data_IF_093913996827
#
_entry.id   IF_093913996827
#
_cell.length_a   1.000
_cell.length_b   1.000
_cell.length_c   1.000
_cell.angle_alpha   90.00
_cell.angle_beta   90.00
_cell.angle_gamma   90.00
#
_symmetry.space_group_name_H-M   'P 1'
#
loop_
_entity.id
_entity.type
_entity.pdbx_description
1 polymer ?
#
# COMPACT_ATOMS: atom_id res chain seq x y z
N UNK A 1 3.53 -29.61 -22.37
CA UNK A 1 3.04 -28.16 -21.23
C UNK A 1 5.20 -27.15 -21.05
N UNK A 2 4.52 -26.02 -21.54
CA UNK A 2 5.69 -25.45 -20.92
C UNK A 2 6.04 -25.32 -19.83
N UNK A 3 7.60 -25.63 -19.72
CA UNK A 3 8.04 -25.64 -17.96
C UNK A 3 8.02 -23.68 -17.68
N UNK A 4 7.58 -23.37 -16.67
CA UNK A 4 8.04 -22.17 -16.29
C UNK A 4 9.17 -22.15 -15.38
N UNK A 5 10.33 -21.32 -15.62
CA UNK A 5 11.17 -21.11 -14.82
C UNK A 5 11.80 -19.99 -14.11
N UNK A 6 12.07 -19.66 -13.12
CA UNK A 6 12.85 -18.75 -12.37
C UNK A 6 13.79 -17.77 -13.25
N UNK A 7 14.09 -16.60 -12.90
CA UNK A 7 15.42 -15.34 -13.62
C UNK A 7 16.64 -16.41 -13.39
N UNK A 8 16.72 -17.71 -12.93
CA UNK A 8 17.93 -18.37 -12.80
C UNK A 8 17.98 -19.77 -13.56
N UNK A 9 16.72 -19.87 -14.58
CA UNK A 9 16.73 -21.30 -15.19
C UNK A 9 16.03 -22.09 -14.04
N UNK A 10 15.62 -22.13 -13.10
CA UNK A 10 15.11 -23.03 -12.12
C UNK A 10 13.48 -23.47 -12.40
N UNK A 11 13.29 -24.50 -12.16
CA UNK A 11 11.76 -25.10 -12.44
C UNK A 11 10.39 -24.29 -11.36
N UNK A 12 9.95 -23.47 -11.67
CA UNK A 12 8.95 -22.97 -10.57
C UNK A 12 8.42 -23.91 -9.78
N UNK A 13 7.82 -24.63 -8.77
CA UNK A 13 7.60 -25.21 -8.33
C UNK A 13 6.04 -24.66 -7.70
N UNK A 14 4.82 -25.00 -8.72
CA UNK A 14 3.46 -24.49 -8.56
C UNK A 14 3.05 -24.06 -6.90
N UNK A 15 3.38 -25.18 -5.95
CA UNK A 15 2.67 -25.28 -4.65
C UNK A 15 3.43 -24.11 -3.85
N UNK A 16 4.74 -23.27 -4.24
CA UNK A 16 5.25 -22.58 -3.58
C UNK A 16 5.01 -21.29 -3.89
N UNK A 17 4.44 -21.05 -5.45
CA UNK A 17 4.68 -19.42 -5.68
C UNK A 17 2.56 -19.65 -5.60
N UNK A 18 1.64 -20.45 -4.75
CA UNK A 18 0.51 -20.19 -4.03
C UNK A 18 0.71 -19.31 -2.46
N UNK A 19 1.47 -19.62 -2.01
CA UNK A 19 1.81 -19.34 -0.58
C UNK A 19 2.26 -17.68 -0.47
N UNK A 20 1.35 -16.87 0.37
CA UNK A 20 2.00 -15.80 0.94
C UNK A 20 3.65 -15.73 1.21
N UNK A 21 3.92 -14.72 0.31
CA UNK A 21 5.65 -14.71 0.18
C UNK A 21 6.00 -13.45 1.69
N UNK A 22 5.67 -13.00 2.23
CA UNK A 22 5.68 -11.54 2.71
C UNK A 22 5.17 -11.48 3.84
N UNK A 23 4.85 -12.89 4.89
CA UNK A 23 3.86 -12.46 6.00
C UNK A 23 4.90 -12.45 6.98
N UNK A 24 4.04 -11.91 8.19
CA UNK A 24 4.85 -11.52 9.74
C UNK A 24 5.68 -12.69 10.24
N UNK A 25 6.97 -12.56 10.34
CA UNK A 25 7.78 -13.45 11.35
C UNK A 25 8.71 -13.20 12.42
N UNK A 26 8.81 -14.38 13.12
CA UNK A 26 8.82 -13.65 14.51
C UNK A 26 10.90 -13.34 15.00
N UNK A 27 11.07 -13.48 13.81
CA UNK A 27 12.59 -12.91 13.81
C UNK A 27 13.27 -12.69 12.60
N UNK A 28 12.88 -11.96 11.81
CA UNK A 28 12.81 -11.11 10.57
C UNK A 28 13.98 -9.54 10.65
N UNK A 29 14.08 -9.66 9.37
CA UNK A 29 14.97 -8.15 9.47
C UNK A 29 14.56 -7.03 9.61
N UNK A 30 13.31 -7.31 10.13
CA UNK A 30 12.16 -6.13 10.12
C UNK A 30 11.82 -6.24 11.34
N UNK A 31 12.46 -5.59 12.85
CA UNK A 31 11.78 -5.84 13.66
C UNK A 31 10.23 -5.69 14.13
N UNK A 32 9.51 -6.50 14.83
CA UNK A 32 8.66 -5.95 15.06
C UNK A 32 8.08 -4.51 15.86
N UNK A 33 8.80 -4.11 16.38
CA UNK A 33 8.91 -3.32 17.69
C UNK A 33 9.24 -2.02 16.64
N UNK A 34 8.22 -1.20 16.42
CA UNK A 34 8.49 0.13 16.25
C UNK A 34 9.13 0.99 17.22
N UNK A 35 9.88 2.19 17.18
CA UNK A 35 10.20 3.09 18.09
C UNK A 35 9.44 4.12 18.57
N UNK A 36 9.37 4.71 19.20
CA UNK A 36 8.63 6.08 19.66
C UNK A 36 9.31 7.58 19.21
N UNK A 37 10.15 7.62 18.45
CA UNK A 37 10.94 9.18 18.52
C UNK A 37 10.05 10.27 18.70
N UNK A 38 8.84 10.64 19.40
CA UNK A 38 8.02 11.22 19.55
C UNK A 38 8.32 11.53 21.69
N UNK A 39 8.85 10.36 21.73
CA UNK A 39 9.19 10.72 23.56
C UNK A 39 10.62 11.10 23.81
N UNK A 40 10.59 12.48 24.35
CA UNK A 40 11.66 13.09 24.46
C UNK A 40 11.98 14.42 23.10
N UNK A 41 11.16 14.40 22.20
CA UNK A 41 11.00 14.85 21.16
C UNK A 41 11.57 16.40 21.60
N UNK A 42 12.61 17.15 20.83
CA UNK A 42 13.44 18.29 21.08
C UNK A 42 13.65 18.57 19.40
N UNK A 43 14.19 20.62 19.24
CA UNK A 43 14.23 20.77 18.03
C UNK A 43 15.08 20.29 17.15
N UNK A 44 16.38 19.76 17.97
CA UNK A 44 17.91 19.28 17.79
C UNK A 44 17.43 17.79 17.37
N UNK A 45 16.54 17.16 18.05
CA UNK A 45 16.24 15.81 17.08
C UNK A 45 15.53 15.79 16.28
N UNK A 46 14.26 16.54 16.41
CA UNK A 46 13.40 16.86 15.33
C UNK A 46 14.29 16.90 13.78
N UNK A 47 15.54 18.07 13.82
CA UNK A 47 16.12 18.22 13.08
C UNK A 47 16.95 17.00 12.13
N UNK A 48 17.62 16.21 12.76
CA UNK A 48 18.46 15.09 13.20
C UNK A 48 17.42 14.39 12.09
N UNK A 49 16.07 13.73 12.50
CA UNK A 49 15.01 12.62 12.17
C UNK A 49 14.85 13.58 10.40
N UNK A 50 14.78 14.55 10.16
CA UNK A 50 14.94 15.38 8.91
C UNK A 50 15.68 15.36 7.69
N UNK A 51 16.97 15.25 8.83
CA UNK A 51 18.00 15.28 7.99
C UNK A 51 18.56 13.73 7.77
N UNK A 52 17.65 12.86 8.36
CA UNK A 52 18.34 11.55 7.93
C UNK A 52 17.32 10.91 7.14
N UNK A 53 16.00 11.42 6.94
CA UNK A 53 14.80 11.52 6.20
C UNK A 53 15.88 11.71 4.51
N UNK A 54 16.21 13.40 4.42
CA UNK A 54 16.85 13.49 3.63
C UNK A 54 17.89 12.98 2.95
N UNK A 55 19.05 11.89 3.49
CA UNK A 55 19.75 11.35 3.32
C UNK A 55 19.46 9.89 2.83
N UNK A 56 18.38 9.86 2.94
CA UNK A 56 17.60 8.17 2.41
C UNK A 56 17.45 7.36 3.86
N UNK A 57 17.37 7.78 5.52
CA UNK A 57 17.05 6.71 6.29
C UNK A 57 15.96 7.23 6.63
N UNK A 58 14.28 6.84 6.25
CA UNK A 58 13.26 7.66 6.48
C UNK A 58 12.62 6.67 7.63
N UNK A 59 12.95 6.25 8.19
CA UNK A 59 12.92 5.38 9.32
C UNK A 59 12.23 5.84 10.45
N UNK A 60 12.90 6.84 10.82
CA UNK A 60 12.71 7.65 12.18
C UNK A 60 12.01 8.60 11.84
N UNK A 61 11.65 8.96 10.57
CA UNK A 61 10.46 10.13 10.21
C UNK A 61 9.30 9.26 10.03
N UNK A 62 9.03 7.93 9.32
CA UNK A 62 7.97 7.70 9.40
C UNK A 62 7.14 6.76 10.72
N UNK A 63 7.77 6.51 11.68
CA UNK A 63 7.66 6.27 13.11
C UNK A 63 6.91 7.78 13.89
N UNK A 64 8.01 8.63 13.33
CA UNK A 64 7.49 9.80 14.08
C UNK A 64 5.92 10.45 13.50
N UNK A 65 5.53 10.43 12.20
CA UNK A 65 4.46 10.26 11.51
C UNK A 65 3.29 9.90 12.14
N UNK A 66 3.83 8.51 12.57
CA UNK A 66 2.72 7.46 12.98
C UNK A 66 2.82 8.06 14.53
N UNK A 67 3.53 8.39 15.33
CA UNK A 67 3.18 9.00 17.04
C UNK A 67 2.45 10.43 16.79
N UNK A 68 2.65 11.00 16.24
CA UNK A 68 2.29 12.51 15.74
C UNK A 68 0.88 12.16 15.48
N UNK A 69 0.11 11.12 14.62
CA UNK A 69 -1.15 11.05 14.29
C UNK A 69 -2.21 10.56 15.30
N UNK A 70 -1.15 9.63 16.09
CA UNK A 70 -1.75 8.85 17.95
C UNK A 70 -1.97 9.91 18.48
N UNK A 71 -0.89 11.06 18.53
CA UNK A 71 -0.95 11.68 20.24
C UNK A 71 -1.27 12.81 19.96
N UNK A 72 -1.50 13.72 18.73
CA UNK A 72 -1.70 15.12 18.31
C UNK A 72 -3.74 15.12 17.82
N UNK A 73 -4.17 15.12 18.85
CA UNK A 73 -6.07 14.56 18.11
C UNK A 73 -6.80 15.95 16.72
N UNK A 74 -5.51 17.25 16.55
CA UNK A 74 -5.61 18.36 15.92
C UNK A 74 -5.09 17.73 14.30
N UNK A 75 -3.63 17.09 14.44
CA UNK A 75 -3.09 16.45 13.56
C UNK A 75 -4.10 15.41 13.05
N UNK A 76 -4.27 14.66 13.75
CA UNK A 76 -5.65 13.48 13.53
C UNK A 76 -6.63 13.26 12.92
N UNK A 77 -7.06 14.76 12.89
CA UNK A 77 -7.94 15.06 12.76
C UNK A 77 -8.41 15.93 11.30
N UNK A 78 -7.21 16.59 11.53
CA UNK A 78 -6.98 17.08 10.13
C UNK A 78 -6.58 15.84 8.79
N UNK A 79 -5.90 14.75 9.34
CA UNK A 79 -5.50 14.10 8.43
C UNK A 79 -6.57 13.30 8.04
N UNK A 80 -7.40 12.71 9.11
CA UNK A 80 -8.44 11.88 8.92
C UNK A 80 -9.72 12.70 8.14
N UNK A 81 -9.69 14.04 7.81
CA UNK A 81 -10.42 14.68 7.06
C UNK A 81 -9.88 14.92 5.42
N UNK A 82 -8.83 14.46 5.80
CA UNK A 82 -8.18 14.98 3.92
C UNK A 82 -7.92 13.45 3.66
N UNK A 83 -7.95 12.09 4.22
CA UNK A 83 -7.80 11.31 3.76
C UNK A 83 -9.19 10.37 3.43
N UNK A 84 -10.58 10.93 4.40
CA UNK A 84 -11.79 10.78 4.16
C UNK A 84 -11.88 11.42 2.32
N UNK A 85 -11.76 13.00 2.56
CA UNK A 85 -12.13 13.56 1.59
C UNK A 85 -12.28 13.11 0.13
N UNK A 86 -10.54 12.52 0.00
CA UNK A 86 -10.53 11.00 -1.49
C UNK A 86 -11.04 10.37 -1.00
N UNK A 87 -11.21 9.77 -0.35
CA UNK A 87 -11.30 7.68 -0.31
C UNK A 87 -12.76 7.74 -0.06
N UNK A 88 -13.64 8.53 -0.09
CA UNK A 88 -15.55 8.39 -0.51
C UNK A 88 -15.65 9.00 -2.05
N UNK A 89 -14.70 9.56 -2.79
CA UNK A 89 -15.03 9.66 -4.06
C UNK A 89 -15.56 8.60 -5.04
N UNK A 90 -16.33 9.01 -5.81
CA UNK A 90 -16.49 7.45 -6.59
C UNK A 90 -15.74 7.60 -7.55
N UNK A 91 -15.14 6.64 -8.14
CA UNK A 91 -14.47 5.80 -9.04
C UNK A 91 -15.04 5.94 -10.17
N UNK A 92 -14.66 6.44 -11.29
CA UNK A 92 -14.89 5.63 -12.50
C UNK A 92 -14.20 5.57 -13.64
N UNK A 93 -14.28 4.84 -14.75
CA UNK A 93 -13.00 3.90 -15.36
C UNK A 93 -13.73 4.56 -16.72
N UNK A 94 -12.75 5.51 -17.29
CA UNK A 94 -13.12 5.49 -19.20
C UNK A 94 -12.47 4.24 -20.26
N UNK A 95 -13.12 4.26 -20.78
CA UNK A 95 -12.50 3.76 -21.94
C UNK A 95 -11.60 4.82 -23.22
N UNK A 96 -10.50 4.22 -23.31
CA UNK A 96 -9.24 4.86 -23.73
C UNK A 96 -9.88 5.07 -25.25
N UNK A 97 -10.56 4.55 -25.89
CA UNK A 97 -11.60 5.13 -27.11
C UNK A 97 -12.54 4.31 -27.27
N UNK A 98 -13.43 4.61 -28.52
CA UNK A 98 -14.41 3.81 -29.20
C UNK A 98 -14.71 2.81 -29.32
N UNK A 99 -13.35 2.04 -29.82
CA UNK A 99 -13.01 0.53 -29.95
C UNK A 99 -13.42 0.00 -29.07
N UNK A 100 -14.21 -1.43 -29.42
CA UNK A 100 -15.48 -1.95 -28.79
C UNK A 100 -14.27 -2.71 -27.56
N UNK A 101 -12.62 -3.30 -27.62
CA UNK A 101 -11.95 -3.96 -26.89
C UNK A 101 -11.56 -2.72 -25.47
N UNK A 102 -11.49 -1.58 -25.62
CA UNK A 102 -11.54 -0.45 -25.19
C UNK A 102 -12.75 -0.46 -24.05
N UNK A 103 -13.63 -0.53 -24.64
CA UNK A 103 -14.88 -0.27 -24.07
C UNK A 103 -15.24 -1.62 -22.79
N UNK A 104 -14.81 -2.63 -23.54
CA UNK A 104 -14.80 -4.52 -22.81
C UNK A 104 -14.05 -4.07 -21.72
N UNK A 105 -12.81 -3.74 -21.77
CA UNK A 105 -11.59 -3.12 -20.87
C UNK A 105 -12.45 -2.29 -19.57
N UNK A 106 -12.48 -1.36 -20.08
CA UNK A 106 -13.33 -0.33 -19.09
C UNK A 106 -14.61 -1.05 -18.27
N UNK A 107 -15.03 -1.75 -18.73
CA UNK A 107 -16.08 -2.50 -17.77
C UNK A 107 -15.83 -3.89 -16.82
N UNK A 108 -14.60 -4.27 -17.69
CA UNK A 108 -13.77 -4.84 -16.58
C UNK A 108 -13.35 -4.25 -15.10
N UNK A 109 -12.55 -3.55 -15.47
CA UNK A 109 -12.28 -2.77 -14.48
C UNK A 109 -13.31 -1.56 -13.62
N UNK A 110 -14.01 -1.24 -13.97
CA UNK A 110 -15.10 -0.65 -12.99
C UNK A 110 -15.99 -1.98 -12.78
N UNK A 111 -15.87 -3.26 -13.15
CA UNK A 111 -16.74 -4.32 -11.97
C UNK A 111 -15.66 -4.42 -11.33
N UNK A 112 -14.69 -4.36 -11.90
CA UNK A 112 -13.64 -5.05 -10.03
C UNK A 112 -13.53 -3.47 -8.79
N UNK A 113 -13.86 -2.54 -9.65
CA UNK A 113 -13.96 -1.68 -8.57
C UNK A 113 -15.20 -1.94 -7.63
N UNK A 114 -16.36 -1.88 -8.58
CA UNK A 114 -17.59 -1.77 -8.14
C UNK A 114 -17.20 -3.14 -6.86
N UNK A 115 -16.77 -4.24 -7.21
CA UNK A 115 -16.42 -4.85 -5.73
C UNK A 115 -16.25 -5.08 -4.75
N UNK A 116 -15.61 -3.53 -4.31
CA UNK A 116 -15.45 -2.64 -3.38
C UNK A 116 -13.79 -2.97 -2.81
N UNK A 117 -13.09 -3.99 -3.59
CA UNK A 117 -11.69 -4.31 -3.05
C UNK A 117 -10.73 -2.59 -2.96
N UNK A 118 -10.86 -2.28 -3.95
CA UNK A 118 -10.05 -1.29 -3.86
C UNK A 118 -10.01 -0.54 -3.18
N UNK A 119 -11.80 0.36 -2.68
CA UNK A 119 -12.23 0.92 -1.41
C UNK A 119 -11.92 0.77 -0.23
N UNK A 120 -11.60 -0.33 -0.21
CA UNK A 120 -11.62 -0.78 1.58
C UNK A 120 -9.89 -0.57 1.61
N UNK A 121 -9.00 -0.05 0.86
CA UNK A 121 -7.30 0.25 1.08
C UNK A 121 -7.19 1.71 1.00
N UNK A 122 -8.33 2.26 0.45
CA UNK A 122 -7.54 3.64 -0.08
C UNK A 122 -7.78 4.87 1.11
N UNK A 123 -8.21 4.31 2.41
CA UNK A 123 -7.62 5.36 3.48
C UNK A 123 -6.41 4.90 3.71
N UNK A 124 -6.10 3.46 3.73
CA UNK A 124 -4.91 3.19 4.14
C UNK A 124 -3.22 3.93 3.18
N UNK A 125 -4.30 3.86 2.03
CA UNK A 125 -3.11 4.18 0.63
C UNK A 125 -2.77 5.21 0.62
N UNK A 126 -3.96 6.12 1.58
CA UNK A 126 -3.31 7.95 1.94
C UNK A 126 -3.36 8.34 2.90
N UNK A 127 -1.99 7.15 3.63
CA UNK A 127 -1.02 7.63 4.50
C UNK A 127 -0.40 8.43 4.08
N UNK A 128 0.51 8.15 2.67
CA UNK A 128 1.05 9.11 1.38
C UNK A 128 0.63 10.18 2.24
N UNK A 129 -0.25 11.18 2.06
CA UNK A 129 -0.06 12.46 2.83
C UNK A 129 0.60 12.73 3.48
N UNK A 130 0.80 12.12 4.86
CA UNK A 130 1.36 12.08 5.88
C UNK A 130 3.29 11.91 5.93
N UNK A 131 3.08 11.15 4.82
CA UNK A 131 4.94 9.75 5.07
C UNK A 131 5.15 10.26 3.82
N UNK A 132 4.38 10.85 2.97
CA UNK A 132 5.16 10.84 1.22
C UNK A 132 4.79 9.83 0.59
N UNK A 133 4.70 9.03 0.77
CA UNK A 133 4.28 7.34 0.08
C UNK A 133 3.81 6.53 1.52
N UNK A 134 2.91 5.75 0.38
CA UNK A 134 2.15 4.37 1.26
C UNK A 134 2.84 3.02 0.38
N UNK A 135 2.94 2.32 1.25
CA UNK A 135 3.27 0.64 0.15
C UNK A 135 1.95 -0.20 0.54
N UNK A 136 1.84 -0.58 -0.30
CA UNK A 136 0.80 -1.79 -0.78
C UNK A 136 0.97 -2.74 -1.30
N UNK A 137 0.58 -4.15 -0.50
CA UNK A 137 0.42 -5.45 -1.08
C UNK A 137 -0.62 -5.93 -2.05
N UNK A 138 -0.17 -6.17 -3.24
CA UNK A 138 -1.51 -7.20 -4.14
C UNK A 138 -1.32 -8.71 -4.25
N UNK A 139 -2.71 -9.08 -3.62
CA UNK A 139 -2.61 -10.49 -3.35
C UNK A 139 -3.81 -10.64 -5.04
N UNK A 140 -3.13 -11.14 -5.82
CA UNK A 140 -3.81 -12.01 -6.78
C UNK A 140 -4.84 -13.01 -7.09
N UNK A 141 -5.97 -12.72 -7.87
CA UNK A 141 -6.89 -13.96 -8.07
C UNK A 141 -7.14 -14.68 -9.88
N UNK A 142 -7.49 -15.90 -9.70
CA UNK A 142 -7.98 -15.93 -11.37
C UNK A 142 -9.72 -16.39 -10.54
N UNK A 143 -10.59 -15.32 -11.21
CA UNK A 143 -11.87 -15.33 -11.29
C UNK A 143 -12.19 -15.64 -13.16
N UNK A 144 -13.15 -16.57 -12.99
CA UNK A 144 -13.80 -16.74 -14.18
C UNK A 144 -12.31 -16.81 -15.47
N UNK A 145 -11.61 -17.51 -15.66
CA UNK A 145 -10.35 -17.08 -15.84
C UNK A 145 -9.91 -15.56 -16.73
N UNK A 146 -9.73 -14.87 -16.20
CA UNK A 146 -9.36 -13.10 -15.64
C UNK A 146 -8.65 -13.39 -14.35
N UNK A 147 -7.40 -12.65 -14.44
CA UNK A 147 -6.28 -11.94 -13.68
C UNK A 147 -7.16 -10.81 -12.64
N UNK A 148 -7.25 -10.84 -11.49
CA UNK A 148 -7.94 -9.23 -10.97
C UNK A 148 -7.22 -9.52 -9.29
N UNK A 149 -6.84 -8.19 -8.83
CA UNK A 149 -6.76 -8.16 -6.80
C UNK A 149 -7.68 -8.84 -6.43
N UNK A 150 -7.45 -9.67 -5.63
CA UNK A 150 -8.64 -10.41 -4.39
C UNK A 150 -8.61 -9.35 -3.36
N UNK A 151 -7.42 -8.57 -2.68
CA UNK A 151 -7.46 -7.95 -1.35
C UNK A 151 -5.73 -7.16 -1.55
N UNK A 152 -5.85 -6.01 -1.65
CA UNK A 152 -4.89 -5.08 -1.04
C UNK A 152 -4.70 -4.57 0.11
N UNK A 153 -3.51 -5.21 0.70
CA UNK A 153 -3.37 -5.07 2.39
C UNK A 153 -2.00 -3.90 2.33
N UNK A 154 -2.07 -3.10 3.54
CA UNK A 154 -1.59 -2.28 4.23
C UNK A 154 -0.04 -2.66 4.98
#
# INVERSE_FOLDING_TARGET
>A
MAQLVDQYGNPLKRQEVTKPYAGPTTGGVRPVISGHPAEGLNPRRLSAIHRAAAEGDPLSYLELAEDIEERDLHYFGVMSTRKRSVAQLPITVKPASDAADHKKHAEFVQSWINDDVLRACLFDMLDAIGKGFSVMEIDWQTRLSRWEPREITY
#
